data_IF_361072760460
#
_entry.id   IF_361072760460
#
_cell.length_a   1.000
_cell.length_b   1.000
_cell.length_c   1.000
_cell.angle_alpha   90.00
_cell.angle_beta   90.00
_cell.angle_gamma   90.00
#
_symmetry.space_group_name_H-M   'P 1'
#
loop_
_entity.id
_entity.type
_entity.pdbx_description
1 polymer ?
#
# COMPACT_ATOMS: atom_id res chain seq x y z
N UNK A 1 -9.62 21.63 -5.61
CA UNK A 1 -10.69 21.57 -6.28
C UNK A 1 -11.03 22.67 -6.92
N UNK A 2 -10.54 23.63 -7.10
CA UNK A 2 -10.69 24.94 -7.81
C UNK A 2 -10.59 24.59 -9.96
N UNK A 3 -9.24 24.10 -9.77
CA UNK A 3 -8.84 23.72 -10.94
C UNK A 3 -9.60 22.66 -11.17
N UNK A 4 -10.29 21.46 -10.81
CA UNK A 4 -11.54 20.70 -11.24
C UNK A 4 -10.82 19.34 -11.58
N UNK A 5 -9.74 19.00 -11.59
CA UNK A 5 -8.93 17.95 -11.42
C UNK A 5 -8.96 16.34 -10.87
N UNK A 6 -9.91 16.67 -10.23
CA UNK A 6 -10.16 15.29 -9.07
C UNK A 6 -11.12 14.46 -9.93
N UNK A 7 -11.20 14.82 -10.64
CA UNK A 7 -12.31 13.62 -11.41
C UNK A 7 -11.31 12.78 -12.41
N UNK A 8 -10.86 13.73 -13.15
CA UNK A 8 -9.73 13.36 -14.30
C UNK A 8 -8.22 12.23 -13.42
N UNK A 9 -8.18 12.89 -12.48
CA UNK A 9 -6.42 11.97 -12.21
C UNK A 9 -7.63 10.78 -10.86
N UNK A 10 -8.73 10.93 -10.85
CA UNK A 10 -8.93 9.78 -9.90
C UNK A 10 -9.48 8.78 -11.36
N UNK A 11 -9.59 8.87 -12.63
CA UNK A 11 -9.98 8.32 -13.79
C UNK A 11 -8.47 7.77 -14.11
N UNK A 12 -7.93 8.37 -13.89
CA UNK A 12 -6.00 7.86 -14.32
C UNK A 12 -5.98 7.21 -13.13
N UNK A 13 -6.35 6.92 -12.48
CA UNK A 13 -5.45 5.86 -10.80
C UNK A 13 -6.59 4.77 -10.85
N UNK A 14 -7.18 4.97 -11.44
CA UNK A 14 -8.59 3.97 -11.49
C UNK A 14 -8.17 1.98 -11.23
N UNK A 15 -7.13 2.54 -12.25
CA UNK A 15 -6.54 0.66 -12.42
C UNK A 15 -5.33 0.67 -11.02
N UNK A 16 -4.49 1.49 -11.26
CA UNK A 16 -3.62 1.65 -10.56
C UNK A 16 -3.86 1.20 -9.49
N UNK A 17 -5.05 2.15 -8.60
CA UNK A 17 -5.61 1.91 -7.12
C UNK A 17 -5.82 0.27 -7.14
N UNK A 18 -6.10 -0.74 -7.82
CA UNK A 18 -5.93 -2.64 -7.75
C UNK A 18 -4.65 -2.55 -6.91
N UNK A 19 -4.71 -3.33 -6.00
CA UNK A 19 -3.36 -4.16 -5.34
C UNK A 19 -2.92 -5.75 -6.67
N UNK A 20 -1.48 -5.24 -6.77
CA UNK A 20 -0.84 -6.43 -7.69
C UNK A 20 -0.41 -7.41 -6.83
N UNK A 21 -1.00 -8.70 -7.33
CA UNK A 21 -0.43 -10.05 -6.71
C UNK A 21 0.42 -10.21 -7.18
N UNK A 22 1.89 -10.80 -6.41
CA UNK A 22 2.71 -11.66 -6.91
C UNK A 22 2.80 -13.06 -5.61
N UNK A 23 4.07 -13.53 -5.82
CA UNK A 23 4.33 -14.83 -5.16
C UNK A 23 6.11 -14.69 -4.74
N UNK A 24 6.28 -15.02 -3.43
CA UNK A 24 7.34 -15.34 -3.05
C UNK A 24 7.92 -17.25 -3.82
N UNK A 25 9.43 -17.04 -3.68
CA UNK A 25 10.06 -18.03 -4.21
C UNK A 25 9.57 -19.73 -3.73
N UNK A 26 8.54 -19.59 -2.65
CA UNK A 26 8.23 -20.72 -2.35
C UNK A 26 6.56 -20.59 -2.29
N UNK A 27 5.99 -19.30 -3.34
CA UNK A 27 4.81 -19.76 -3.85
C UNK A 27 3.61 -19.18 -2.75
N UNK A 28 4.21 -18.53 -1.85
CA UNK A 28 3.16 -17.63 -0.69
C UNK A 28 2.90 -16.44 -1.55
N UNK A 29 1.42 -16.55 -1.78
CA UNK A 29 0.62 -14.80 -2.08
C UNK A 29 1.82 -13.48 -1.49
N UNK A 30 1.79 -12.68 -2.63
CA UNK A 30 2.49 -11.41 -1.88
C UNK A 30 1.96 -10.18 -2.75
N UNK A 31 1.09 -9.29 -1.43
CA UNK A 31 0.59 -7.56 -2.72
C UNK A 31 1.78 -6.53 -2.26
N UNK A 32 2.09 -6.13 -3.65
CA UNK A 32 2.97 -5.65 -3.65
C UNK A 32 2.48 -4.08 -4.36
N UNK A 33 2.41 -2.94 -3.79
CA UNK A 33 1.29 -1.83 -3.47
C UNK A 33 1.07 -0.37 -3.08
N UNK A 34 1.77 0.63 -2.99
CA UNK A 34 2.10 1.98 -2.70
C UNK A 34 3.69 2.21 -2.54
N UNK A 35 3.84 2.96 -2.19
CA UNK A 35 5.27 3.38 -2.24
C UNK A 35 5.82 4.91 -1.76
N UNK A 36 4.95 5.48 -0.63
CA UNK A 36 5.43 6.95 -0.09
C UNK A 36 6.70 6.53 0.58
N UNK A 37 7.29 8.15 0.34
CA UNK A 37 8.52 8.17 1.74
C UNK A 37 8.02 7.83 3.18
N UNK A 38 9.01 7.68 3.92
CA UNK A 38 8.86 7.29 5.34
C UNK A 38 9.43 8.51 5.97
N UNK A 39 9.89 9.25 5.65
CA UNK A 39 9.98 10.94 6.14
C UNK A 39 9.32 11.99 6.28
N UNK A 40 9.34 12.18 4.70
CA UNK A 40 7.75 13.50 4.74
C UNK A 40 6.44 12.49 4.76
N UNK A 41 6.60 11.79 4.55
CA UNK A 41 4.90 11.16 4.32
C UNK A 41 5.19 9.25 5.60
N UNK A 42 4.33 8.64 5.18
CA UNK A 42 4.10 7.28 6.68
C UNK A 42 4.91 6.59 5.65
N UNK A 43 5.69 6.18 4.89
CA UNK A 43 6.50 5.05 4.48
C UNK A 43 5.97 3.65 4.92
N UNK A 44 4.61 3.55 4.36
CA UNK A 44 3.53 2.09 4.35
C UNK A 44 3.28 1.96 2.95
N UNK A 45 3.16 0.33 2.68
CA UNK A 45 2.03 0.23 1.14
C UNK A 45 0.59 0.67 1.73
N UNK A 46 -0.52 0.49 0.60
CA UNK A 46 -1.68 0.79 0.63
C UNK A 46 -2.44 0.31 1.84
N UNK A 47 -3.39 0.97 2.01
CA UNK A 47 -4.17 0.68 2.49
C UNK A 47 -5.29 -0.61 2.05
N UNK A 48 -5.49 -0.31 1.05
CA UNK A 48 -6.44 -1.10 0.18
C UNK A 48 -5.52 -2.64 0.48
N UNK A 49 -4.47 -2.92 -0.30
CA UNK A 49 -3.29 -4.10 -0.13
C UNK A 49 -3.78 -4.42 0.96
N UNK A 50 -3.51 -4.03 2.30
CA UNK A 50 -3.53 -4.53 3.84
C UNK A 50 -4.73 -5.14 4.25
N UNK A 51 -5.75 -4.27 3.53
CA UNK A 51 -6.85 -4.92 3.93
C UNK A 51 -8.01 -5.97 3.19
N UNK A 52 -7.20 -6.13 2.29
CA UNK A 52 -7.22 -6.98 0.90
C UNK A 52 -7.22 -8.90 1.79
N UNK A 53 -5.49 -8.01 2.46
CA UNK A 53 -5.04 -9.67 3.02
C UNK A 53 -5.63 -9.62 4.19
N UNK A 54 -5.98 -8.97 5.11
CA UNK A 54 -6.55 -9.42 6.15
C UNK A 54 -7.80 -10.01 5.58
N UNK A 55 -8.66 -9.70 4.69
CA UNK A 55 -9.76 -10.45 4.00
C UNK A 55 -9.75 -11.87 4.09
N UNK A 56 -7.82 -12.16 3.39
CA UNK A 56 -8.00 -13.77 2.50
C UNK A 56 -7.20 -14.28 3.45
N UNK A 57 -6.24 -13.79 4.74
CA UNK A 57 -5.62 -14.76 4.70
C UNK A 57 -5.44 -14.56 6.31
N UNK A 58 -5.14 -16.09 7.40
CA UNK A 58 -5.41 -15.75 8.47
C UNK A 58 -4.46 -14.86 9.29
N UNK A 59 -3.35 -14.85 8.45
CA UNK A 59 -1.98 -14.07 8.79
C UNK A 59 -1.77 -13.14 7.90
N UNK A 60 -1.19 -11.75 8.62
CA UNK A 60 -0.93 -11.05 7.19
C UNK A 60 0.21 -9.93 7.73
N UNK A 61 1.35 -10.60 6.83
CA UNK A 61 2.91 -9.71 6.89
C UNK A 61 3.18 -8.58 6.61
N UNK A 62 3.45 -7.47 7.29
CA UNK A 62 3.41 -5.92 6.46
C UNK A 62 4.81 -5.45 7.09
N UNK A 63 4.98 -4.39 6.49
CA UNK A 63 6.41 -3.35 7.15
C UNK A 63 6.12 -2.04 6.66
N UNK A 64 6.78 -1.15 7.64
CA UNK A 64 6.83 0.19 7.40
C UNK A 64 8.67 0.55 7.30
N UNK A 65 8.82 1.66 6.70
CA UNK A 65 10.09 2.13 5.97
C UNK A 65 10.95 3.09 7.63
N UNK A 66 12.21 2.62 7.60
CA UNK A 66 12.88 3.14 8.76
C UNK A 66 13.29 2.75 9.94
N UNK A 67 13.38 3.03 11.18
CA UNK A 67 12.99 2.04 12.36
C UNK A 67 11.80 2.24 12.95
N UNK A 68 11.60 1.42 14.31
CA UNK A 68 10.44 1.75 14.62
C UNK A 68 10.41 3.05 15.50
N UNK A 69 11.08 4.00 15.55
CA UNK A 69 11.18 5.08 16.18
C UNK A 69 10.67 6.18 15.05
N UNK A 70 10.03 5.75 13.90
CA UNK A 70 9.88 6.79 12.76
C UNK A 70 8.54 5.61 11.97
N UNK A 71 8.95 4.47 11.28
CA UNK A 71 7.89 3.82 10.66
C UNK A 71 6.76 2.97 11.70
N UNK A 72 7.22 2.36 12.44
CA UNK A 72 6.54 2.14 13.42
C UNK A 72 5.31 2.64 14.00
N UNK A 73 6.21 3.77 14.59
CA UNK A 73 5.43 5.15 15.01
C UNK A 73 4.05 5.79 14.11
N UNK A 74 4.41 5.52 12.45
CA UNK A 74 3.15 6.23 11.91
C UNK A 74 2.73 5.27 11.41
N UNK A 75 3.09 3.97 11.02
CA UNK A 75 1.92 2.75 11.04
C UNK A 75 0.56 2.41 11.62
#
# INVERSE_FOLDING_TARGET
>A
RDIKADGAMTVLLKDAMQPNIVQTLENNPAFVHGGPFANIAHGCNSVIATTTALKLADYVVTEAGFGADLGAEKF
#
